data_IF_451945259297
#
_entry.id   IF_451945259297
#
_cell.length_a   1.000
_cell.length_b   1.000
_cell.length_c   1.000
_cell.angle_alpha   90.00
_cell.angle_beta   90.00
_cell.angle_gamma   90.00
#
_symmetry.space_group_name_H-M   'P 1'
#
loop_
_entity.id
_entity.type
_entity.pdbx_description
1 polymer ?
#
# COMPACT_ATOMS: atom_id res chain seq x y z
N UNK A 1 9.22 -28.57 -0.55
CA UNK A 1 8.76 -28.17 -1.75
C UNK A 1 9.53 -26.70 -1.87
N UNK A 2 10.43 -26.57 -2.91
CA UNK A 2 10.81 -24.67 -3.08
C UNK A 2 10.16 -24.20 -3.46
N UNK A 3 9.84 -23.21 -3.41
CA UNK A 3 8.84 -22.00 -3.99
C UNK A 3 8.96 -21.64 -5.15
N UNK A 4 8.55 -22.39 -6.39
CA UNK A 4 9.03 -22.05 -7.46
C UNK A 4 8.69 -20.47 -8.14
N UNK A 5 8.22 -19.64 -7.82
CA UNK A 5 8.07 -18.30 -7.94
C UNK A 5 9.00 -17.17 -7.51
N UNK A 6 9.81 -17.93 -6.72
CA UNK A 6 10.85 -16.91 -6.37
C UNK A 6 11.88 -16.75 -6.84
N UNK A 7 11.93 -18.42 -7.53
CA UNK A 7 13.45 -18.57 -8.48
C UNK A 7 13.17 -18.06 -9.94
N UNK A 8 12.07 -17.50 -10.31
CA UNK A 8 11.71 -16.95 -11.83
C UNK A 8 12.39 -15.58 -11.99
N UNK A 9 12.16 -14.94 -10.72
CA UNK A 9 12.45 -13.03 -10.62
C UNK A 9 14.16 -13.13 -10.77
N UNK A 10 15.26 -14.40 -10.60
CA UNK A 10 16.40 -14.12 -10.52
C UNK A 10 17.15 -14.76 -11.90
N UNK A 11 16.26 -15.00 -12.82
CA UNK A 11 17.06 -14.97 -14.44
C UNK A 11 16.96 -13.42 -14.92
N UNK A 12 17.65 -12.66 -15.25
CA UNK A 12 17.78 -11.19 -15.61
C UNK A 12 17.07 -11.32 -17.21
N UNK A 13 15.59 -10.79 -17.11
CA UNK A 13 15.58 -10.18 -18.45
C UNK A 13 16.30 -8.44 -18.30
N UNK A 14 17.17 -8.65 -18.97
CA UNK A 14 17.42 -7.05 -18.93
C UNK A 14 16.42 -6.54 -20.33
N UNK A 15 15.55 -5.56 -19.69
CA UNK A 15 14.99 -4.61 -20.48
C UNK A 15 15.49 -4.01 -21.03
N UNK A 16 16.11 -3.69 -22.06
CA UNK A 16 16.59 -1.97 -22.63
C UNK A 16 15.86 -1.37 -23.18
N UNK A 17 15.58 -0.28 -22.38
CA UNK A 17 14.92 0.89 -22.64
C UNK A 17 14.87 1.34 -23.78
N UNK A 18 14.71 1.18 -24.86
CA UNK A 18 14.33 2.15 -26.08
C UNK A 18 13.67 3.59 -25.73
N UNK A 19 14.15 4.49 -25.28
CA UNK A 19 14.16 5.83 -25.32
C UNK A 19 13.46 6.25 -26.71
N UNK A 20 11.98 6.57 -26.52
CA UNK A 20 11.57 6.79 -27.78
C UNK A 20 11.79 8.61 -27.46
N UNK A 21 12.47 9.16 -27.98
CA UNK A 21 12.54 11.03 -27.96
C UNK A 21 11.27 11.24 -29.10
N UNK A 22 10.36 11.31 -28.48
CA UNK A 22 9.26 12.39 -29.79
C UNK A 22 9.49 13.31 -29.99
N UNK A 23 10.39 13.99 -31.32
CA UNK A 23 10.73 15.56 -31.56
C UNK A 23 9.51 15.66 -32.54
N UNK A 24 8.87 16.72 -32.30
CA UNK A 24 7.85 17.59 -32.60
C UNK A 24 9.03 18.53 -33.37
N UNK A 25 8.97 18.04 -34.74
CA UNK A 25 8.97 19.07 -35.59
C UNK A 25 7.91 20.22 -36.58
N UNK A 26 7.82 20.99 -35.93
CA UNK A 26 6.98 22.07 -36.07
C UNK A 26 6.71 22.04 -37.68
N UNK A 27 6.42 21.90 -38.51
CA UNK A 27 6.12 22.62 -39.71
C UNK A 27 5.15 23.29 -40.02
N UNK A 28 5.62 24.59 -40.52
CA UNK A 28 4.41 25.89 -40.29
C UNK A 28 3.91 25.87 -41.80
N UNK A 29 2.57 25.33 -41.68
CA UNK A 29 1.23 25.88 -42.50
C UNK A 29 0.47 26.94 -42.32
N UNK A 30 1.29 28.14 -43.04
CA UNK A 30 -0.05 29.38 -43.53
C UNK A 30 -0.57 29.41 -44.10
N UNK A 31 -2.13 29.29 -43.42
CA UNK A 31 -2.91 29.30 -44.48
C UNK A 31 -3.74 30.50 -43.92
N UNK A 32 -4.66 30.85 -44.62
CA UNK A 32 -5.24 32.26 -44.98
C UNK A 32 -6.56 32.16 -43.72
N UNK A 33 -6.59 33.11 -42.62
CA UNK A 33 -8.24 32.90 -42.41
C UNK A 33 -8.84 34.24 -42.63
N UNK A 34 -10.18 34.02 -42.93
CA UNK A 34 -10.95 34.90 -43.29
C UNK A 34 -12.08 35.56 -41.68
N UNK A 35 -11.48 36.93 -42.46
CA UNK A 35 -12.26 37.75 -40.84
C UNK A 35 -13.56 37.99 -40.77
N UNK A 36 -14.08 37.14 -39.63
CA UNK A 36 -15.91 37.01 -39.41
C UNK A 36 -15.66 37.36 -38.24
N UNK A 37 -16.37 38.54 -37.92
CA UNK A 37 -16.41 39.32 -36.51
C UNK A 37 -17.35 38.07 -35.63
N UNK A 38 -16.41 37.59 -34.18
CA UNK A 38 -16.55 36.97 -33.45
C UNK A 38 -16.90 37.54 -32.27
N UNK A 39 -18.26 37.51 -31.31
CA UNK A 39 -17.96 38.71 -30.07
C UNK A 39 -17.21 37.58 -29.33
N UNK A 40 -16.66 38.11 -27.72
CA UNK A 40 -16.49 37.74 -27.20
C UNK A 40 -17.33 36.92 -25.96
N UNK A 41 -18.04 35.25 -26.24
CA UNK A 41 -18.96 35.71 -25.37
C UNK A 41 -18.01 34.12 -24.36
N UNK A 42 -17.68 34.56 -22.75
CA UNK A 42 -17.33 34.11 -21.69
C UNK A 42 -16.78 33.18 -21.92
N UNK A 43 -14.99 33.56 -20.64
CA UNK A 43 -14.58 32.13 -20.57
C UNK A 43 -15.16 31.13 -19.68
N UNK A 44 -15.19 30.03 -20.80
CA UNK A 44 -15.17 28.60 -20.29
C UNK A 44 -14.05 28.24 -19.53
N UNK A 45 -13.72 28.40 -18.48
CA UNK A 45 -13.25 27.34 -17.30
C UNK A 45 -12.58 26.49 -18.30
N UNK A 46 -11.26 26.81 -18.61
CA UNK A 46 -10.37 25.47 -19.12
C UNK A 46 -10.60 24.57 -17.85
N UNK A 47 -10.90 23.46 -17.36
CA UNK A 47 -10.91 22.61 -16.75
C UNK A 47 -9.05 22.00 -17.14
N UNK A 48 -8.39 22.70 -16.71
CA UNK A 48 -6.75 21.87 -16.18
C UNK A 48 -7.42 20.38 -15.77
N UNK A 49 -6.82 19.55 -16.58
CA UNK A 49 -7.39 17.97 -16.24
C UNK A 49 -5.85 18.48 -15.20
N UNK A 50 -6.28 18.36 -13.94
CA UNK A 50 -5.10 17.82 -13.36
C UNK A 50 -4.97 16.54 -12.95
N UNK A 51 -3.84 15.70 -13.73
CA UNK A 51 -4.03 14.10 -13.98
C UNK A 51 -3.51 14.12 -12.08
N UNK A 52 -4.47 13.82 -11.15
CA UNK A 52 -4.22 13.28 -9.64
C UNK A 52 -3.26 12.27 -9.73
N UNK A 53 -2.35 12.73 -8.84
CA UNK A 53 -1.23 11.99 -8.30
C UNK A 53 -1.39 10.39 -8.14
N UNK A 54 -2.78 9.85 -8.12
CA UNK A 54 -3.42 8.69 -7.99
C UNK A 54 -3.29 7.95 -8.73
N UNK A 55 -2.80 7.81 -10.31
CA UNK A 55 -2.77 6.92 -10.97
C UNK A 55 -1.11 6.74 -11.21
N UNK A 56 -0.20 7.27 -9.91
CA UNK A 56 1.38 6.88 -9.86
C UNK A 56 1.21 5.32 -8.78
N UNK A 57 0.58 4.39 -8.25
CA UNK A 57 0.96 3.28 -7.12
C UNK A 57 0.21 2.35 -7.67
N UNK A 58 0.46 2.09 -9.17
CA UNK A 58 -0.23 0.61 -9.52
C UNK A 58 0.78 -0.28 -9.63
N UNK A 59 2.06 0.17 -9.62
CA UNK A 59 3.13 -1.01 -9.51
C UNK A 59 4.29 -0.10 -8.17
N UNK A 60 5.14 -1.42 -7.97
CA UNK A 60 6.11 -0.99 -6.83
C UNK A 60 7.09 -0.94 -7.62
N UNK A 61 7.93 0.63 -7.24
CA UNK A 61 8.89 1.25 -7.65
C UNK A 61 9.88 0.37 -7.63
N UNK A 62 11.39 -0.08 -8.14
CA UNK A 62 12.23 -0.56 -7.91
C UNK A 62 12.92 -0.43 -6.95
N UNK A 63 12.65 0.79 -5.92
CA UNK A 63 13.53 1.11 -4.75
C UNK A 63 12.49 0.87 -3.70
N UNK A 64 11.07 0.46 -4.17
CA UNK A 64 10.56 -0.08 -2.81
C UNK A 64 10.45 -1.34 -3.04
N UNK A 65 10.26 -1.94 -4.09
CA UNK A 65 10.81 -3.28 -4.04
C UNK A 65 12.43 -4.04 -3.36
N UNK A 66 13.19 -3.20 -3.61
CA UNK A 66 14.49 -3.53 -2.76
C UNK A 66 14.67 -2.70 -1.30
N UNK A 67 13.47 -1.71 -1.00
CA UNK A 67 13.29 -1.87 0.72
C UNK A 67 12.47 -2.74 1.29
N UNK A 68 11.77 -3.09 0.75
CA UNK A 68 11.03 -4.54 1.73
C UNK A 68 11.51 -5.69 1.10
N UNK A 69 12.70 -6.13 0.36
CA UNK A 69 13.11 -7.25 -0.09
C UNK A 69 13.69 -7.34 1.50
N UNK A 70 13.15 -9.04 1.85
CA UNK A 70 13.63 -9.64 2.79
C UNK A 70 12.77 -9.54 4.29
N UNK A 71 11.58 -8.95 4.15
CA UNK A 71 10.36 -8.66 5.22
C UNK A 71 9.59 -9.76 4.63
N UNK A 72 9.30 -10.17 6.02
CA UNK A 72 8.65 -11.60 6.19
C UNK A 72 7.40 -11.42 6.64
N UNK A 73 6.10 -12.29 6.05
CA UNK A 73 4.71 -12.34 6.77
C UNK A 73 4.39 -11.94 8.06
N UNK A 74 3.68 -11.12 8.55
CA UNK A 74 3.07 -11.06 9.81
C UNK A 74 2.78 -12.15 10.80
N UNK A 75 1.60 -13.00 9.48
CA UNK A 75 1.13 -14.05 9.41
C UNK A 75 0.35 -14.31 8.34
N UNK A 76 0.45 -15.77 7.90
CA UNK A 76 -0.70 -16.38 7.01
C UNK A 76 -1.66 -16.39 7.36
N UNK A 77 -2.94 -16.09 5.84
CA UNK A 77 -3.89 -16.76 6.17
C UNK A 77 -4.92 -16.43 4.78
N UNK A 78 -6.30 -16.69 4.91
CA UNK A 78 -6.98 -16.01 3.94
C UNK A 78 -7.23 -14.48 3.84
N UNK A 79 -6.72 -13.48 2.76
CA UNK A 79 -7.26 -12.34 2.15
C UNK A 79 -8.11 -11.88 2.66
N UNK A 80 -8.99 -11.55 3.39
CA UNK A 80 -10.68 -11.64 3.43
C UNK A 80 -10.65 -10.05 2.57
N UNK A 81 -9.59 -8.97 2.54
CA UNK A 81 -9.97 -7.41 2.09
C UNK A 81 -8.91 -7.36 1.55
N UNK A 82 -8.56 -7.02 -0.08
CA UNK A 82 -7.72 -6.39 -0.18
C UNK A 82 -7.16 -4.84 -0.23
N UNK A 83 -5.92 -4.64 -0.52
CA UNK A 83 -5.55 -2.89 -0.40
C UNK A 83 -6.45 -2.64 -1.31
N UNK A 84 -6.61 -0.95 -1.72
CA UNK A 84 -7.61 0.05 -2.62
C UNK A 84 -8.72 0.23 -2.33
N UNK A 85 -9.35 0.31 -3.07
CA UNK A 85 -11.08 0.92 -3.80
C UNK A 85 -11.69 -0.66 -3.45
N UNK A 86 -13.02 -0.27 -2.47
CA UNK A 86 -13.50 -1.67 -1.80
C UNK A 86 -14.82 -1.33 -1.00
N UNK A 87 -15.88 -1.52 -1.12
CA UNK A 87 -17.24 -1.24 -0.97
C UNK A 87 -17.14 -1.18 0.68
N UNK A 88 -17.29 -0.54 1.67
CA UNK A 88 -17.16 -0.64 2.69
C UNK A 88 -18.22 -1.35 3.43
N UNK A 89 -17.65 -2.54 4.44
CA UNK A 89 -18.74 -3.54 4.96
C UNK A 89 -20.20 -2.51 6.14
N UNK A 90 -19.79 -1.50 6.17
CA UNK A 90 -20.41 -0.83 7.17
C UNK A 90 -21.18 0.01 6.08
N UNK A 91 -20.88 0.89 5.63
CA UNK A 91 -21.53 2.16 5.04
C UNK A 91 -21.95 1.68 3.81
N UNK A 92 -21.29 0.46 2.94
CA UNK A 92 -21.64 0.06 1.75
C UNK A 92 -21.31 1.23 0.51
N UNK A 93 -20.36 2.15 0.92
CA UNK A 93 -19.75 3.11 0.10
C UNK A 93 -18.57 2.54 0.02
N UNK A 94 -17.97 2.93 -1.51
CA UNK A 94 -16.70 3.00 -2.08
C UNK A 94 -15.82 3.48 -1.00
N UNK A 95 -14.68 3.05 -0.33
CA UNK A 95 -14.10 3.22 0.48
C UNK A 95 -12.28 3.07 -0.17
N UNK A 96 -11.31 3.67 0.19
CA UNK A 96 -10.10 3.12 0.16
C UNK A 96 -9.77 2.71 1.22
N UNK A 97 -9.24 1.05 1.02
CA UNK A 97 -8.57 0.50 2.02
C UNK A 97 -6.98 0.60 1.97
N UNK A 98 -6.29 1.17 3.31
CA UNK A 98 -5.17 1.63 3.33
C UNK A 98 -4.20 0.04 3.38
N UNK A 99 -4.78 -0.83 4.04
CA UNK A 99 -3.97 -2.07 4.04
C UNK A 99 -4.81 -3.40 3.61
N UNK A 100 -4.43 -4.56 3.51
CA UNK A 100 -5.47 -5.87 3.86
C UNK A 100 -5.83 -6.31 4.84
N UNK A 101 -6.64 -7.32 5.06
CA UNK A 101 -7.24 -7.77 5.91
C UNK A 101 -7.29 -9.06 5.97
N UNK A 102 -6.43 -10.00 6.41
CA UNK A 102 -5.88 -11.44 6.84
C UNK A 102 -6.96 -12.03 7.91
N UNK A 103 -8.06 -12.88 7.33
CA UNK A 103 -8.70 -13.78 8.03
C UNK A 103 -7.91 -15.04 8.71
N UNK A 104 -8.01 -14.93 9.97
CA UNK A 104 -7.57 -15.61 11.10
C UNK A 104 -8.46 -15.95 12.60
N UNK A 105 -8.05 -17.07 12.96
CA UNK A 105 -8.42 -17.16 14.16
C UNK A 105 -8.22 -16.02 15.19
N UNK A 106 -8.81 -15.71 16.13
CA UNK A 106 -8.54 -14.99 17.04
C UNK A 106 -6.90 -15.79 18.13
N UNK A 107 -6.21 -14.73 18.78
CA UNK A 107 -5.33 -15.58 19.51
C UNK A 107 -3.68 -15.99 18.81
N UNK A 108 -3.94 -16.00 17.01
CA UNK A 108 -3.48 -16.38 16.30
C UNK A 108 -1.52 -15.12 16.37
N UNK A 109 -0.79 -15.91 16.82
CA UNK A 109 0.35 -14.92 16.64
C UNK A 109 0.68 -13.95 15.57
N UNK A 110 1.41 -12.67 15.89
CA UNK A 110 0.93 -11.66 15.26
C UNK A 110 3.07 -11.35 15.25
N UNK A 111 3.54 -11.39 14.09
CA UNK A 111 4.96 -11.33 13.82
C UNK A 111 5.41 -9.95 13.74
N UNK A 112 6.58 -9.58 13.83
CA UNK A 112 7.21 -8.07 13.05
C UNK A 112 7.95 -8.56 11.38
N UNK A 113 7.40 -7.76 10.99
CA UNK A 113 8.15 -8.44 9.32
C UNK A 113 8.97 -8.24 9.51
N UNK A 114 9.76 -7.38 9.68
CA UNK A 114 11.37 -7.06 9.90
C UNK A 114 11.56 -6.08 11.43
N UNK A 115 13.26 -6.13 11.66
CA UNK A 115 13.69 -5.72 12.71
C UNK A 115 12.98 -4.33 12.65
N UNK A 116 13.25 -3.30 13.82
CA UNK A 116 12.30 -2.17 14.22
C UNK A 116 11.77 -1.66 15.17
N UNK A 117 11.58 -0.39 15.51
CA UNK A 117 11.28 0.03 16.66
C UNK A 117 9.70 0.62 16.68
N UNK A 118 9.35 0.05 18.23
CA UNK A 118 8.21 -0.08 17.95
C UNK A 118 7.56 1.52 18.46
N UNK A 119 6.71 2.70 17.66
CA UNK A 119 6.38 3.93 17.54
C UNK A 119 5.33 4.23 18.47
N UNK A 120 4.16 2.93 18.04
CA UNK A 120 2.89 3.20 18.72
C UNK A 120 2.60 1.49 19.22
N UNK A 121 2.11 1.71 20.31
CA UNK A 121 1.04 0.15 20.99
C UNK A 121 0.23 0.57 21.89
N UNK A 122 -1.04 0.83 20.99
CA UNK A 122 -2.14 2.01 21.91
C UNK A 122 -3.85 1.14 21.22
N UNK A 123 -4.95 2.02 22.22
CA UNK A 123 -5.95 1.48 21.37
C UNK A 123 -6.87 2.71 21.13
N UNK A 124 -7.75 2.40 20.04
CA UNK A 124 -8.36 3.14 19.61
C UNK A 124 -9.93 2.83 18.87
N UNK A 125 -11.40 3.03 18.82
CA UNK A 125 -12.39 2.86 18.61
C UNK A 125 -12.51 2.04 17.49
N UNK A 126 -11.58 2.37 15.66
CA UNK A 126 -11.38 2.24 14.24
C UNK A 126 -10.83 1.26 14.48
N UNK A 127 -9.11 0.83 14.59
CA UNK A 127 -8.41 0.07 15.04
C UNK A 127 -8.20 -0.76 16.00
N UNK A 128 -9.00 -0.86 16.89
CA UNK A 128 -9.20 -1.67 18.09
C UNK A 128 -7.48 -1.43 19.00
N UNK A 129 -7.05 -2.64 19.16
CA UNK A 129 -5.85 -2.18 19.87
C UNK A 129 -5.02 -2.34 18.07
N UNK A 130 -3.35 -1.97 18.50
CA UNK A 130 -2.75 -2.00 17.03
C UNK A 130 -1.43 -1.56 17.59
N UNK A 131 -0.72 -2.31 16.97
CA UNK A 131 1.16 -2.08 17.13
C UNK A 131 1.71 -0.89 15.62
N UNK A 132 2.19 -0.30 15.89
CA UNK A 132 2.83 -0.05 14.61
C UNK A 132 4.81 0.29 14.76
N UNK A 133 5.33 -0.22 14.48
CA UNK A 133 6.96 -0.26 13.82
C UNK A 133 7.27 0.27 12.80
N UNK A 134 8.05 1.54 13.45
CA UNK A 134 9.20 1.85 12.17
C UNK A 134 10.31 0.88 11.92
N UNK A 135 11.15 0.62 10.78
CA UNK A 135 11.71 -0.14 10.28
C UNK A 135 12.85 0.42 10.02
N UNK A 136 12.94 1.86 9.86
CA UNK A 136 13.82 3.22 9.29
C UNK A 136 13.67 3.14 7.50
N UNK A 137 14.69 4.23 7.36
CA UNK A 137 14.46 4.28 5.74
C UNK A 137 13.08 4.68 5.32
N UNK A 138 12.40 5.35 6.24
CA UNK A 138 10.84 6.13 5.94
C UNK A 138 9.79 4.62 5.96
N UNK A 139 10.13 3.03 6.57
CA UNK A 139 9.19 2.14 6.15
C UNK A 139 8.82 2.15 7.52
N UNK A 140 7.26 2.10 7.73
CA UNK A 140 6.88 1.63 9.09
C UNK A 140 5.83 0.76 8.62
N UNK A 141 5.04 -0.57 9.45
CA UNK A 141 4.41 -1.41 9.49
C UNK A 141 3.13 -1.39 10.58
N UNK A 142 1.70 -1.14 10.63
CA UNK A 142 0.96 -1.35 11.09
C UNK A 142 0.20 -2.23 11.37
N UNK A 143 -0.13 -3.10 12.51
CA UNK A 143 -1.06 -4.38 13.15
C UNK A 143 -2.40 -3.83 13.73
N UNK A 144 -3.49 -3.94 13.19
CA UNK A 144 -4.94 -3.79 13.75
C UNK A 144 -5.30 -4.53 14.40
N UNK A 145 -6.78 -4.16 15.17
CA UNK A 145 -7.30 -5.32 15.52
C UNK A 145 -7.35 -6.39 16.15
N UNK A 146 -6.04 -6.01 17.02
CA UNK A 146 -5.46 -7.54 18.04
C UNK A 146 -6.13 -7.44 19.00
N UNK A 147 -6.26 -8.81 20.10
CA UNK A 147 -6.67 -8.96 20.71
C UNK A 147 -5.99 -8.85 22.00
N UNK A 148 -4.35 -8.92 21.86
CA UNK A 148 -3.44 -8.11 22.90
C UNK A 148 -2.22 -7.88 22.44
N UNK A 149 -1.49 -6.68 22.90
CA UNK A 149 -0.31 -6.45 22.51
C UNK A 149 0.99 -6.76 23.01
N UNK A 150 1.72 -7.39 22.86
CA UNK A 150 2.99 -8.17 24.13
C UNK A 150 3.89 -7.23 23.84
N UNK A 151 3.93 -5.63 23.40
CA UNK A 151 5.09 -5.07 23.18
C UNK A 151 4.50 -3.63 23.73
N UNK A 152 5.56 -2.66 23.90
CA UNK A 152 5.19 -1.52 24.30
C UNK A 152 6.29 -0.06 23.36
N UNK A 153 5.52 0.78 23.48
CA UNK A 153 6.72 1.89 22.53
C UNK A 153 7.77 2.00 22.99
N UNK A 154 8.95 1.84 22.01
CA UNK A 154 10.42 2.33 22.53
C UNK A 154 10.75 0.81 22.49
N UNK A 155 10.21 -0.14 22.26
CA UNK A 155 10.89 -1.41 21.78
C UNK A 155 11.52 -1.79 20.79
N UNK A 156 12.67 -2.49 20.60
CA UNK A 156 12.96 -2.58 20.12
C UNK A 156 12.69 -3.95 19.32
N UNK A 157 11.99 -4.21 18.41
CA UNK A 157 11.66 -5.73 17.98
C UNK A 157 12.82 -6.38 16.93
N UNK A 158 12.63 -7.70 16.62
CA UNK A 158 13.30 -8.46 15.80
C UNK A 158 12.51 -9.55 14.74
N UNK A 159 12.78 -8.99 13.09
CA UNK A 159 12.16 -9.67 12.31
C UNK A 159 11.46 -11.47 12.97
N UNK A 160 10.26 -11.60 12.67
CA UNK A 160 9.87 -12.78 13.36
C UNK A 160 9.22 -12.89 14.64
N UNK A 161 9.78 -11.85 16.01
CA UNK A 161 9.23 -11.53 16.88
C UNK A 161 7.76 -11.11 17.04
N UNK A 162 6.93 -12.32 18.02
CA UNK A 162 5.57 -12.01 18.13
C UNK A 162 5.51 -10.61 19.17
N UNK A 163 4.55 -9.89 18.30
CA UNK A 163 3.92 -8.35 18.99
C UNK A 163 2.61 -8.48 19.41
N UNK A 164 2.30 -9.44 19.24
CA UNK A 164 0.77 -9.30 19.81
C UNK A 164 -0.27 -10.61 19.26
N UNK A 165 -1.30 -10.61 19.57
CA UNK A 165 -2.42 -11.88 18.87
C UNK A 165 -3.31 -10.92 18.11
N UNK A 166 -3.92 -11.73 16.61
CA UNK A 166 -4.80 -11.68 16.17
C UNK A 166 -6.36 -11.52 17.04
N UNK A 167 -7.15 -10.74 16.77
CA UNK A 167 -8.32 -10.42 17.09
C UNK A 167 -9.73 -10.09 16.61
N UNK A 168 -10.59 -9.62 17.25
CA UNK A 168 -11.76 -8.69 16.94
C UNK A 168 -11.88 -7.46 17.68
N UNK A 169 -10.82 -6.27 17.98
CA UNK A 169 -11.06 -5.27 18.31
C UNK A 169 -11.28 -4.32 17.90
N UNK A 170 -11.63 -2.84 18.10
CA UNK A 170 -12.01 -1.87 17.36
C UNK A 170 -13.42 -2.45 16.76
N UNK A 171 -13.46 -1.34 15.37
CA UNK A 171 -14.70 -1.42 14.21
C UNK A 171 -14.59 -2.80 13.37
N UNK A 172 -15.03 -3.94 13.52
CA UNK A 172 -14.61 -4.91 12.67
C UNK A 172 -15.73 -5.86 12.30
N UNK A 173 -15.57 -6.33 11.04
CA UNK A 173 -16.88 -7.39 11.03
C UNK A 173 -17.07 -9.20 11.56
N UNK A 174 -15.60 -9.12 12.17
CA UNK A 174 -15.00 -10.33 12.31
C UNK A 174 -13.60 -10.55 12.65
N UNK A 175 -13.25 -11.65 12.87
CA UNK A 175 -11.56 -11.59 13.30
C UNK A 175 -10.79 -11.70 12.21
N UNK A 176 -9.73 -11.09 12.09
CA UNK A 176 -8.56 -11.02 11.48
C UNK A 176 -7.37 -9.93 11.72
N UNK A 177 -6.73 -9.64 10.61
CA UNK A 177 -5.22 -9.03 11.62
C UNK A 177 -5.60 -7.79 10.35
N UNK A 178 -6.18 -6.42 10.28
CA UNK A 178 -5.76 -5.53 9.47
C UNK A 178 -4.21 -5.22 9.54
N UNK A 179 -3.45 -5.10 8.44
CA UNK A 179 -2.12 -4.60 8.08
C UNK A 179 -1.80 -3.85 6.77
N UNK A 180 -1.07 -3.19 7.48
CA UNK A 180 -0.64 -2.27 6.53
C UNK A 180 1.08 -1.47 5.87
N UNK A 181 1.59 -1.41 5.16
CA UNK A 181 2.87 -1.11 4.58
C UNK A 181 2.80 0.57 4.43
N UNK A 182 3.92 0.94 4.69
CA UNK A 182 4.00 2.37 4.71
C UNK A 182 5.31 2.72 4.09
N UNK A 183 5.50 3.44 3.35
CA UNK A 183 7.14 3.91 2.38
C UNK A 183 6.43 5.27 2.30
N UNK A 184 7.56 6.12 3.03
CA UNK A 184 7.83 7.79 3.03
C UNK A 184 5.99 8.30 2.78
N UNK A 185 5.36 7.86 4.24
CA UNK A 185 4.37 8.54 4.91
C UNK A 185 2.74 8.18 3.10
N UNK A 186 3.34 6.90 2.50
CA UNK A 186 2.43 6.57 1.80
C UNK A 186 2.06 5.20 1.74
N UNK A 187 0.70 4.87 2.45
CA UNK A 187 0.57 3.14 2.18
C UNK A 187 0.58 2.46 0.81
N UNK A 188 1.58 1.51 0.86
CA UNK A 188 1.44 0.46 -0.57
C UNK A 188 0.75 -0.31 -0.22
N UNK A 189 0.53 -1.50 -1.29
CA UNK A 189 -0.26 -2.57 -1.51
C UNK A 189 0.59 -3.76 -0.80
N UNK A 190 0.40 -4.37 0.53
CA UNK A 190 1.28 -5.34 0.77
C UNK A 190 1.10 -6.56 0.44
N UNK A 191 0.63 -7.04 -0.32
CA UNK A 191 0.67 -8.37 -1.50
C UNK A 191 1.67 -8.52 -2.39
N UNK A 192 2.14 -7.15 -2.81
CA UNK A 192 3.36 -6.94 -4.14
C UNK A 192 4.45 -7.49 -3.21
N UNK A 193 4.43 -7.55 -1.97
CA UNK A 193 5.90 -7.69 -1.29
C UNK A 193 5.83 -8.70 -0.37
N UNK A 194 5.10 -9.23 0.01
CA UNK A 194 4.77 -9.95 0.86
C UNK A 194 4.23 -11.13 0.75
N UNK A 195 3.76 -12.80 0.81
CA UNK A 195 3.27 -13.81 0.77
C UNK A 195 2.45 -13.89 2.64
N UNK A 196 1.06 -13.50 1.70
CA UNK A 196 0.28 -13.11 3.39
C UNK A 196 -0.74 -14.40 3.32
N UNK A 197 -1.00 -14.96 2.32
CA UNK A 197 -1.89 -16.44 1.93
C UNK A 197 -1.35 -17.77 2.13
N UNK A 198 -2.05 -18.43 2.74
CA UNK A 198 -1.81 -20.19 2.87
C UNK A 198 -2.79 -20.93 2.38
#
# INVERSE_FOLDING_TARGET
MRNSKIDAMKQGVVITFLLFAVSLAATGITGLIPKGDIKPDNPKKTEEIVLSEEVFSVLPTEEAVTVFSGFSAPLTGRVSSAYGHRKDPFSGQIKYHKGVDVSVREGTDVKAVSDGTVTASKYDSVGGNYVIVDHGNGVESYYGHLQTRTVAVGDSVKQGQIIGLSGKTGKVTGAHLHFQLTYRERTVDPQQYLDLES
#
